data_IF_186004817642
#
_entry.id   IF_186004817642
#
_cell.length_a   1.000
_cell.length_b   1.000
_cell.length_c   1.000
_cell.angle_alpha   90.00
_cell.angle_beta   90.00
_cell.angle_gamma   90.00
#
_symmetry.space_group_name_H-M   'P 1'
#
loop_
_entity.id
_entity.type
_entity.pdbx_description
1 polymer ?
#
# COMPACT_ATOMS: atom_id res chain seq x y z
N UNK A 1 -7.31 39.70 28.71
CA UNK A 1 -6.20 39.28 27.38
C UNK A 1 -6.30 38.00 27.87
N UNK A 2 -7.00 37.15 27.11
CA UNK A 2 -7.28 35.32 26.41
C UNK A 2 -6.33 35.37 25.95
N UNK A 3 -5.43 34.78 26.62
CA UNK A 3 -3.74 34.26 25.97
C UNK A 3 -4.18 32.93 25.02
N UNK A 4 -4.62 33.06 23.84
CA UNK A 4 -5.17 31.92 23.10
C UNK A 4 -4.34 31.03 23.07
N UNK A 5 -4.18 29.97 23.64
CA UNK A 5 -3.20 28.66 23.91
C UNK A 5 -3.27 28.43 22.70
N UNK A 6 -1.76 28.73 21.80
CA UNK A 6 -1.63 28.49 20.08
C UNK A 6 -2.02 26.95 20.23
N UNK A 7 -2.78 26.67 19.14
CA UNK A 7 -3.29 25.48 18.71
C UNK A 7 -1.63 24.39 18.25
N UNK A 8 -1.56 23.17 18.89
CA UNK A 8 0.14 22.35 18.81
C UNK A 8 0.20 21.78 17.24
N UNK A 9 1.48 22.31 17.11
CA UNK A 9 1.98 22.11 15.63
C UNK A 9 2.76 21.02 15.55
N UNK A 10 2.15 19.84 14.80
CA UNK A 10 2.89 18.55 14.74
C UNK A 10 3.58 18.43 13.39
N UNK A 11 4.94 18.35 13.30
CA UNK A 11 5.68 18.27 12.66
C UNK A 11 5.69 17.14 11.72
N UNK A 12 5.92 16.80 10.39
CA UNK A 12 6.28 15.75 9.91
C UNK A 12 7.94 15.66 9.55
N UNK A 13 8.57 14.25 9.94
CA UNK A 13 10.36 14.49 10.00
C UNK A 13 10.54 13.73 9.40
N UNK A 14 9.85 12.53 7.94
CA UNK A 14 10.42 12.25 7.31
C UNK A 14 11.61 12.70 6.41
N UNK A 15 11.77 13.53 5.92
CA UNK A 15 12.38 14.18 5.18
C UNK A 15 13.33 15.38 5.43
N UNK A 16 13.51 15.46 6.94
CA UNK A 16 14.54 16.30 7.57
C UNK A 16 15.44 16.52 7.61
N UNK A 17 16.32 15.37 6.65
CA UNK A 17 17.91 15.05 6.13
C UNK A 17 17.57 15.87 4.65
N UNK A 18 16.45 15.87 3.90
CA UNK A 18 16.14 16.52 3.05
C UNK A 18 16.11 18.09 2.83
N UNK A 19 16.04 18.70 4.16
CA UNK A 19 15.95 20.16 4.95
C UNK A 19 14.32 20.42 4.37
N UNK A 20 13.75 19.46 3.95
CA UNK A 20 12.62 19.63 3.95
C UNK A 20 11.02 19.13 5.06
N UNK A 21 10.06 19.90 5.50
CA UNK A 21 9.25 19.40 6.60
C UNK A 21 8.08 20.06 6.37
N UNK A 22 7.02 19.18 6.10
CA UNK A 22 5.60 19.72 6.78
C UNK A 22 5.16 19.95 7.87
N UNK A 23 4.14 20.91 8.73
CA UNK A 23 3.53 20.67 9.91
C UNK A 23 2.55 20.99 9.84
N UNK A 24 1.74 20.04 10.73
CA UNK A 24 -0.01 20.14 10.52
C UNK A 24 0.01 21.13 11.84
N UNK A 25 -1.35 21.69 11.60
CA UNK A 25 -1.81 22.24 12.91
C UNK A 25 -3.18 21.75 13.68
N UNK A 26 -2.48 21.08 14.63
CA UNK A 26 -3.97 19.92 15.57
C UNK A 26 -4.87 20.87 16.06
N UNK A 27 -5.94 20.52 15.53
CA UNK A 27 -7.02 20.85 16.50
C UNK A 27 -7.13 20.48 17.68
N UNK A 28 -7.08 18.99 17.94
CA UNK A 28 -6.86 17.97 19.25
C UNK A 28 -5.69 17.22 18.87
N UNK A 29 -5.31 16.74 20.11
CA UNK A 29 -4.48 15.80 19.81
C UNK A 29 -5.61 14.73 20.62
N UNK A 30 -5.96 13.58 20.01
CA UNK A 30 -6.66 12.29 20.45
C UNK A 30 -5.96 11.05 21.11
N UNK A 31 -5.23 10.79 21.02
CA UNK A 31 -3.74 9.68 21.35
C UNK A 31 -2.80 9.83 21.11
N UNK A 32 -1.59 9.59 22.07
CA UNK A 32 -0.32 10.16 21.46
C UNK A 32 0.34 8.78 22.97
N UNK A 33 1.27 8.07 22.14
CA UNK A 33 2.02 7.20 22.93
C UNK A 33 3.03 6.27 22.25
N UNK A 34 4.53 6.38 23.42
CA UNK A 34 5.76 5.92 22.86
C UNK A 34 5.24 3.93 23.54
N UNK A 35 5.28 3.24 22.16
CA UNK A 35 5.57 1.70 22.23
C UNK A 35 7.02 1.64 22.40
N UNK A 36 7.15 -0.08 22.51
CA UNK A 36 8.55 -0.72 22.23
C UNK A 36 9.01 -0.26 20.73
N UNK A 37 8.40 0.22 19.91
CA UNK A 37 8.61 0.00 18.52
C UNK A 37 8.27 1.25 17.40
N UNK A 38 7.47 2.20 18.31
CA UNK A 38 7.32 3.70 17.52
C UNK A 38 6.56 4.63 18.22
N UNK A 39 6.47 5.44 18.18
CA UNK A 39 6.01 6.96 18.70
C UNK A 39 4.89 7.18 18.15
N UNK A 40 3.88 7.07 18.32
CA UNK A 40 2.50 7.39 17.55
C UNK A 40 1.67 8.17 18.57
N UNK A 41 1.09 8.91 17.16
CA UNK A 41 0.31 10.50 17.32
C UNK A 41 -0.83 10.24 16.21
N UNK A 42 -1.79 10.34 17.22
CA UNK A 42 -3.25 10.57 16.50
C UNK A 42 -3.95 12.29 16.73
N UNK A 43 -4.28 12.59 15.56
CA UNK A 43 -4.80 13.99 15.96
C UNK A 43 -5.94 13.97 15.17
N UNK A 44 -6.65 15.33 15.51
CA UNK A 44 -7.35 15.94 14.60
C UNK A 44 -7.18 17.41 13.79
N UNK A 45 -7.23 17.05 12.56
CA UNK A 45 -6.87 17.98 11.82
C UNK A 45 -8.35 19.14 11.01
N UNK A 46 -8.45 20.44 11.14
CA UNK A 46 -9.84 20.55 10.67
C UNK A 46 -10.41 20.25 9.30
N UNK A 47 -8.80 19.78 8.13
CA UNK A 47 -9.36 19.62 6.35
C UNK A 47 -9.38 18.14 6.91
N UNK A 48 -8.16 17.63 7.11
CA UNK A 48 -7.84 16.16 6.83
C UNK A 48 -8.47 15.10 7.71
N UNK A 49 -8.90 15.94 8.62
CA UNK A 49 -10.18 14.71 9.78
C UNK A 49 -8.98 14.06 10.76
N UNK A 50 -8.99 13.18 11.01
CA UNK A 50 -8.19 12.41 11.67
C UNK A 50 -6.86 12.18 11.55
N UNK A 51 -5.43 12.14 11.96
CA UNK A 51 -4.39 11.75 11.33
C UNK A 51 -3.96 11.20 12.19
N UNK A 52 -3.06 10.13 11.76
CA UNK A 52 -2.06 9.20 12.25
C UNK A 52 -0.74 8.87 11.84
N UNK A 53 -0.24 9.69 12.93
CA UNK A 53 1.27 9.56 12.44
C UNK A 53 2.41 8.36 13.55
N UNK A 54 3.34 7.89 12.62
CA UNK A 54 3.91 6.82 13.70
C UNK A 54 6.03 7.35 13.08
N UNK A 55 6.52 7.72 14.26
CA UNK A 55 7.69 8.27 14.05
C UNK A 55 7.25 9.48 13.49
N UNK A 56 6.83 10.28 13.63
CA UNK A 56 6.83 11.34 13.07
C UNK A 56 6.41 11.19 11.43
N UNK A 57 6.17 10.32 10.95
CA UNK A 57 5.78 9.82 9.45
C UNK A 57 4.18 10.32 9.37
N UNK A 58 3.41 10.72 8.36
CA UNK A 58 2.41 10.54 8.25
C UNK A 58 1.79 8.98 7.61
N UNK A 59 0.75 8.13 8.07
CA UNK A 59 0.30 6.93 7.70
C UNK A 59 -0.81 7.19 6.93
N UNK A 60 -1.86 7.90 7.74
CA UNK A 60 -3.18 8.08 7.04
C UNK A 60 -3.64 9.10 7.70
N UNK A 61 -4.56 9.87 6.84
CA UNK A 61 -5.84 10.63 7.13
C UNK A 61 -7.19 10.29 6.79
N UNK A 62 -8.19 10.79 7.43
CA UNK A 62 -9.24 10.39 7.02
C UNK A 62 -10.13 11.09 5.86
N UNK A 63 -9.18 12.06 5.35
CA UNK A 63 -9.30 12.67 4.14
C UNK A 63 -9.53 12.39 3.00
N UNK A 64 -8.59 11.74 2.93
CA UNK A 64 -7.31 10.57 1.12
C UNK A 64 -7.52 9.64 1.56
N UNK A 65 -7.05 8.95 2.42
CA UNK A 65 -7.09 7.40 2.56
C UNK A 65 -7.32 6.65 1.57
N UNK A 66 -8.42 7.05 1.02
CA UNK A 66 -9.56 6.21 -0.15
C UNK A 66 -8.43 6.27 -1.61
N UNK A 67 -7.30 7.13 -1.58
CA UNK A 67 -6.28 7.30 -2.74
C UNK A 67 -5.55 6.31 -2.88
N UNK A 68 -5.39 5.83 -1.69
CA UNK A 68 -4.59 4.51 -1.85
C UNK A 68 -5.07 3.59 -1.25
N UNK A 69 -5.92 3.17 -0.62
CA UNK A 69 -6.17 2.29 -0.66
C UNK A 69 -7.12 1.91 -1.81
N UNK A 70 -7.51 2.31 -2.43
CA UNK A 70 -8.46 2.06 -3.45
C UNK A 70 -7.30 1.82 -4.79
N UNK A 71 -6.00 2.90 -5.08
CA UNK A 71 -5.09 2.47 -5.87
C UNK A 71 -4.48 1.00 -5.89
N UNK A 72 -4.43 0.67 -4.48
CA UNK A 72 -3.73 -0.69 -4.36
C UNK A 72 -4.49 -2.03 -3.78
N UNK A 73 -5.62 -1.56 -3.94
CA UNK A 73 -6.84 -2.90 -4.25
C UNK A 73 -7.12 -3.23 -5.67
N UNK A 74 -7.63 -2.00 -6.41
CA UNK A 74 -8.31 -1.80 -6.92
C UNK A 74 -7.84 -2.27 -8.35
N UNK A 75 -6.54 -1.85 -8.57
CA UNK A 75 -5.53 -2.18 -9.50
C UNK A 75 -5.06 -3.55 -10.13
N UNK A 76 -4.45 -3.76 -9.01
CA UNK A 76 -3.92 -5.54 -8.68
C UNK A 76 -4.93 -6.47 -9.17
N UNK A 77 -6.50 -6.23 -8.30
CA UNK A 77 -7.33 -7.44 -8.52
C UNK A 77 -8.06 -7.44 -9.81
N UNK A 78 -8.44 -6.33 -10.41
CA UNK A 78 -8.90 -5.97 -11.81
C UNK A 78 -8.15 -5.95 -12.99
N UNK A 79 -6.87 -5.98 -12.62
CA UNK A 79 -5.71 -6.33 -13.65
C UNK A 79 -6.03 -8.44 -13.22
N UNK A 80 -5.79 -8.57 -12.54
CA UNK A 80 -6.05 -10.16 -12.47
C UNK A 80 -7.26 -10.21 -13.36
N UNK A 81 -8.39 -9.64 -12.59
CA UNK A 81 -9.66 -9.90 -13.29
C UNK A 81 -10.33 -11.43 -12.75
N UNK A 82 -9.95 -12.20 -11.84
CA UNK A 82 -10.26 -13.16 -11.36
C UNK A 82 -10.40 -13.74 -10.15
N UNK A 83 -9.85 -12.67 -9.34
CA UNK A 83 -8.94 -12.41 -7.65
C UNK A 83 -9.64 -13.35 -6.88
N UNK A 84 -9.54 -14.68 -6.23
CA UNK A 84 -10.48 -15.18 -5.28
C UNK A 84 -9.32 -15.48 -3.79
N UNK A 85 -8.08 -15.42 -4.12
CA UNK A 85 -7.42 -15.92 -2.93
C UNK A 85 -6.24 -14.28 -2.33
N UNK A 86 -6.39 -13.34 -1.50
CA UNK A 86 -5.91 -12.66 -1.58
C UNK A 86 -5.23 -12.13 -0.22
N UNK A 87 -3.91 -12.52 -0.26
CA UNK A 87 -2.92 -11.66 0.88
C UNK A 87 -2.40 -9.94 1.33
N UNK A 88 -2.86 -9.71 2.28
CA UNK A 88 -2.16 -8.25 2.77
C UNK A 88 -1.21 -8.86 3.52
N UNK A 89 -0.31 -7.99 3.46
CA UNK A 89 0.94 -8.43 4.49
C UNK A 89 0.86 -6.81 5.23
N UNK A 90 0.81 -6.21 6.18
CA UNK A 90 0.82 -5.38 7.41
C UNK A 90 -0.64 -4.64 6.65
N UNK A 91 -0.87 -3.45 6.90
CA UNK A 91 -2.38 -2.93 6.74
C UNK A 91 -3.21 -3.04 8.06
N UNK A 92 -2.60 -2.76 9.49
CA UNK A 92 -3.28 -2.88 10.34
C UNK A 92 -4.49 -1.70 10.40
N UNK A 93 -3.77 -0.94 9.67
CA UNK A 93 -5.98 -0.22 9.44
C UNK A 93 -7.35 -0.94 8.69
N UNK A 94 -7.09 -1.84 8.59
CA UNK A 94 -7.71 -2.46 7.50
C UNK A 94 -8.62 -1.61 6.62
N UNK A 95 -7.92 -0.78 5.94
CA UNK A 95 -8.27 -0.14 5.09
C UNK A 95 -8.52 -0.51 3.85
N UNK A 96 -7.25 -1.19 2.94
CA UNK A 96 -7.01 -2.12 2.00
C UNK A 96 -7.61 -3.23 2.06
N UNK A 97 -8.31 -3.65 3.43
CA UNK A 97 -8.90 -4.94 3.51
C UNK A 97 -10.56 -4.52 3.10
N UNK A 98 -10.90 -3.72 3.81
CA UNK A 98 -11.97 -3.41 3.26
C UNK A 98 -12.17 -2.78 1.85
N UNK A 99 -11.50 -2.71 1.29
CA UNK A 99 -11.53 -1.95 -0.32
C UNK A 99 -11.30 -3.75 -0.91
N UNK A 100 -10.46 -4.80 -0.56
CA UNK A 100 -10.73 -5.90 -1.31
C UNK A 100 -11.94 -7.03 -1.06
N UNK A 101 -12.56 -6.76 0.33
CA UNK A 101 -13.73 -7.08 0.22
C UNK A 101 -14.91 -7.18 -0.32
N UNK A 102 -15.15 -5.03 -1.44
CA UNK A 102 -15.85 -5.02 -1.76
C UNK A 102 -16.35 -5.69 -2.99
N UNK A 103 -14.89 -6.56 -3.64
CA UNK A 103 -14.63 -7.69 -4.75
C UNK A 103 -15.73 -9.09 -4.44
N UNK A 104 -16.96 -8.95 -4.67
CA UNK A 104 -17.60 -10.65 -4.79
C UNK A 104 -16.81 -11.52 -5.48
N UNK A 105 -15.78 -11.42 -6.19
CA UNK A 105 -14.67 -12.95 -6.93
C UNK A 105 -13.80 -13.22 -5.63
N UNK A 106 -14.17 -12.53 -5.07
CA UNK A 106 -12.78 -12.67 -3.68
C UNK A 106 -13.46 -13.61 -2.75
N UNK A 107 -13.23 -14.61 -2.53
CA UNK A 107 -13.59 -15.69 -1.55
C UNK A 107 -12.81 -16.25 0.04
N UNK A 108 -11.57 -15.44 -0.40
CA UNK A 108 -11.07 -15.11 1.09
C UNK A 108 -9.95 -14.15 0.95
N UNK A 109 -9.84 -13.38 1.98
CA UNK A 109 -8.89 -12.77 1.87
C UNK A 109 -7.57 -12.75 3.63
N UNK A 110 -6.68 -12.61 3.64
CA UNK A 110 -6.02 -13.16 4.67
C UNK A 110 -5.00 -11.73 5.05
N UNK A 111 -5.03 -11.34 5.89
CA UNK A 111 -4.30 -10.14 6.31
C UNK A 111 -2.92 -10.96 7.55
N UNK A 112 -2.20 -10.27 7.29
CA UNK A 112 -1.31 -10.85 8.15
C UNK A 112 -0.71 -9.57 8.48
N UNK A 113 -0.59 -9.09 9.93
CA UNK A 113 -0.22 -7.84 10.69
C UNK A 113 0.60 -8.52 12.00
N UNK A 114 1.96 -7.81 11.79
CA UNK A 114 2.63 -8.28 13.21
C UNK A 114 2.65 -7.59 14.39
N UNK A 115 2.09 -6.90 14.79
CA UNK A 115 1.91 -5.93 15.91
C UNK A 115 0.10 -5.56 15.87
N UNK A 116 -0.24 -6.90 16.96
CA UNK A 116 -1.98 -6.78 17.41
C UNK A 116 -2.08 -5.58 17.77
N UNK A 117 -1.78 -4.57 18.79
CA UNK A 117 -1.82 -3.19 18.96
C UNK A 117 -2.00 -2.25 18.43
N UNK A 118 -1.47 -2.49 16.98
CA UNK A 118 -2.19 -1.64 15.63
C UNK A 118 -3.60 -2.25 15.66
N UNK A 119 -4.15 -2.97 15.44
CA UNK A 119 -5.19 -3.44 14.91
C UNK A 119 -6.29 -3.15 16.26
N UNK A 120 -5.83 -2.83 17.37
CA UNK A 120 -6.68 -2.85 18.33
C UNK A 120 -6.93 -1.32 18.41
N UNK A 121 -6.56 -0.16 18.02
CA UNK A 121 -6.07 1.12 17.92
C UNK A 121 -6.90 0.97 16.95
N UNK A 122 -6.53 0.55 15.69
CA UNK A 122 -7.69 0.86 14.51
C UNK A 122 -9.00 0.10 15.02
N UNK A 123 -9.14 -0.50 15.63
CA UNK A 123 -10.59 -0.99 16.12
C UNK A 123 -11.32 0.17 17.02
N UNK A 124 -10.57 1.01 17.63
CA UNK A 124 -11.00 2.05 18.68
C UNK A 124 -11.23 3.36 17.98
N UNK A 125 -10.24 3.63 17.12
CA UNK A 125 -9.67 4.67 16.21
C UNK A 125 -10.72 4.99 14.86
N UNK A 126 -11.03 4.15 13.99
CA UNK A 126 -11.23 3.94 12.47
C UNK A 126 -12.09 2.44 12.48
N UNK A 127 -13.03 2.75 13.30
CA UNK A 127 -14.39 1.94 13.32
C UNK A 127 -15.15 1.50 12.10
N UNK A 128 -14.91 2.75 11.13
CA UNK A 128 -15.36 3.09 10.12
C UNK A 128 -14.63 1.69 8.70
N UNK A 129 -13.66 1.32 8.94
CA UNK A 129 -12.73 0.53 8.14
C UNK A 129 -12.76 -0.43 8.58
N UNK A 130 -12.66 -0.76 9.90
CA UNK A 130 -12.40 -2.02 10.94
C UNK A 130 -13.70 -2.96 11.21
N UNK A 131 -14.47 -2.16 11.29
CA UNK A 131 -15.83 -3.08 12.08
C UNK A 131 -16.63 -3.90 10.37
N UNK A 132 -16.73 -3.31 9.32
CA UNK A 132 -17.33 -4.14 8.08
C UNK A 132 -16.42 -5.14 7.80
N UNK A 133 -14.88 -5.01 7.89
CA UNK A 133 -13.49 -6.45 8.10
C UNK A 133 -14.37 -6.90 8.89
N UNK A 134 -14.17 -6.97 10.03
CA UNK A 134 -13.98 -8.17 11.08
C UNK A 134 -15.42 -8.90 11.09
N UNK A 135 -16.28 -8.17 10.43
CA UNK A 135 -17.63 -8.84 10.32
C UNK A 135 -17.96 -9.55 9.02
N UNK A 136 -16.81 -9.46 8.17
CA UNK A 136 -16.92 -10.54 7.20
C UNK A 136 -16.43 -11.78 6.95
N UNK A 137 -17.14 -12.69 6.94
CA UNK A 137 -16.95 -14.61 6.79
C UNK A 137 -15.33 -14.45 6.17
N UNK A 138 -15.24 -14.20 5.01
CA UNK A 138 -14.38 -13.86 4.04
C UNK A 138 -12.76 -14.19 4.59
N UNK A 139 -12.66 -12.95 5.58
CA UNK A 139 -11.64 -11.96 6.18
C UNK A 139 -10.92 -13.36 7.22
N UNK A 140 -9.37 -13.30 7.05
CA UNK A 140 -8.97 -13.90 7.98
C UNK A 140 -7.66 -13.25 8.61
N UNK A 141 -7.58 -12.82 10.27
CA UNK A 141 -6.50 -12.00 10.35
C UNK A 141 -5.79 -13.24 11.47
N UNK A 142 -4.19 -12.64 11.02
CA UNK A 142 -3.02 -13.61 11.60
C UNK A 142 -2.14 -12.71 11.80
N UNK A 143 -1.65 -12.82 13.61
CA UNK A 143 -0.90 -11.52 14.19
C UNK A 143 0.53 -12.78 13.93
N UNK A 144 1.56 -12.54 13.10
CA UNK A 144 2.67 -12.94 12.98
C UNK A 144 3.36 -11.86 11.76
N UNK A 145 4.83 -12.43 11.79
CA UNK A 145 5.93 -11.81 11.05
C UNK A 145 5.75 -12.09 9.68
N UNK A 146 5.33 -11.01 8.56
CA UNK A 146 4.93 -11.36 7.00
C UNK A 146 5.69 -12.41 6.69
N UNK A 147 7.31 -11.54 6.65
CA UNK A 147 8.64 -12.83 5.98
C UNK A 147 8.30 -14.24 6.53
N UNK A 148 7.96 -14.40 7.57
CA UNK A 148 8.05 -16.03 7.88
C UNK A 148 6.61 -16.42 7.46
N UNK A 149 5.91 -15.96 7.29
CA UNK A 149 4.18 -16.07 7.04
C UNK A 149 4.43 -16.90 5.64
N UNK A 150 4.62 -15.65 4.80
CA UNK A 150 5.17 -16.28 3.06
C UNK A 150 5.75 -17.25 2.82
N UNK A 151 7.25 -17.14 3.86
CA UNK A 151 8.58 -18.51 3.64
C UNK A 151 7.34 -20.01 4.36
N UNK A 152 6.54 -19.65 4.81
CA UNK A 152 5.97 -21.01 5.74
C UNK A 152 4.98 -21.33 4.88
N UNK A 153 3.94 -20.60 4.84
CA UNK A 153 2.36 -21.03 4.04
C UNK A 153 2.62 -21.81 2.83
N UNK A 154 1.71 -22.87 3.04
CA UNK A 154 1.28 -23.37 2.27
C UNK A 154 0.44 -23.35 1.00
N UNK A 155 -0.24 -21.61 1.48
CA UNK A 155 -1.51 -21.42 0.53
C UNK A 155 -1.35 -20.58 0.14
N UNK A 156 -1.59 -20.26 -1.42
CA UNK A 156 -1.45 -19.99 -3.18
C UNK A 156 -2.26 -18.91 -2.93
N UNK A 157 -1.99 -17.32 -3.31
CA UNK A 157 -2.54 -16.29 -3.67
C UNK A 157 -2.80 -15.49 -4.76
N UNK A 158 -4.07 -15.31 -5.43
CA UNK A 158 -4.11 -14.65 -6.69
C UNK A 158 -3.55 -13.25 -6.78
N UNK A 159 -3.38 -12.39 -5.51
CA UNK A 159 -3.12 -11.21 -5.47
C UNK A 159 -2.68 -11.11 -4.14
N UNK A 160 -0.96 -10.59 -4.07
CA UNK A 160 -0.13 -10.24 -2.95
C UNK A 160 -0.67 -8.70 -2.47
N UNK A 161 -0.76 -8.20 -1.73
CA UNK A 161 -0.73 -6.68 -1.50
C UNK A 161 0.39 -6.27 -0.16
N UNK A 162 1.36 -5.83 -0.43
CA UNK A 162 2.10 -5.29 0.44
C UNK A 162 2.03 -4.45 1.17
N UNK A 163 1.26 -3.73 2.53
CA UNK A 163 1.30 -2.85 2.99
C UNK A 163 2.41 -2.20 4.14
N UNK A 164 3.02 -1.93 4.28
CA UNK A 164 3.99 -1.58 4.96
C UNK A 164 4.55 0.01 5.11
N UNK A 165 5.33 0.34 6.41
CA UNK A 165 5.79 1.51 6.41
C UNK A 165 7.10 1.06 5.63
N UNK A 166 7.48 2.29 5.61
CA UNK A 166 9.04 2.62 4.83
C UNK A 166 9.90 1.80 5.38
N UNK A 167 11.01 1.79 4.25
CA UNK A 167 11.57 0.56 4.69
C UNK A 167 13.09 0.78 5.79
N UNK A 168 12.57 1.21 7.24
CA UNK A 168 13.11 1.60 8.13
C UNK A 168 12.52 0.15 9.24
N UNK A 169 13.58 0.45 10.10
CA UNK A 169 13.07 -0.66 11.39
C UNK A 169 12.56 -2.36 10.83
N UNK A 170 11.38 -2.71 11.32
CA UNK A 170 11.05 -4.03 11.55
C UNK A 170 10.15 -3.98 9.88
N UNK A 171 10.10 -3.29 9.35
CA UNK A 171 9.24 -3.04 7.84
C UNK A 171 10.14 -3.21 6.68
N UNK A 172 11.75 -3.06 7.04
CA UNK A 172 12.88 -3.07 6.35
C UNK A 172 12.83 -4.48 5.80
N UNK A 173 12.35 -5.54 6.33
CA UNK A 173 12.82 -7.08 5.86
C UNK A 173 11.75 -7.15 4.13
N UNK A 174 10.43 -6.29 4.14
CA UNK A 174 9.79 -6.56 3.55
C UNK A 174 9.94 -6.07 2.37
N UNK A 175 11.12 -5.19 2.04
CA UNK A 175 12.12 -5.14 0.68
C UNK A 175 13.01 -5.22 0.18
N UNK A 176 13.10 -6.92 0.96
CA UNK A 176 14.51 -7.72 0.54
C UNK A 176 14.03 -8.42 -0.41
N UNK A 177 14.98 -9.10 -1.66
CA UNK A 177 14.48 -9.68 -2.04
C UNK A 177 14.54 -11.34 -2.20
N UNK A 178 14.39 -11.76 -0.98
CA UNK A 178 14.26 -12.76 0.02
C UNK A 178 12.70 -12.93 0.32
N UNK A 179 12.17 -11.75 0.77
CA UNK A 179 10.72 -11.75 0.48
C UNK A 179 9.87 -11.82 -0.49
N UNK A 180 10.51 -10.95 -1.52
CA UNK A 180 9.56 -11.11 -3.07
C UNK A 180 10.22 -12.78 -3.31
N UNK A 181 11.12 -13.63 -3.24
CA UNK A 181 10.88 -14.34 -3.53
C UNK A 181 10.21 -15.80 -2.92
N UNK A 182 9.60 -15.24 -1.57
CA UNK A 182 8.91 -15.93 -0.52
C UNK A 182 7.56 -15.37 -1.14
N UNK A 183 6.49 -14.92 -1.27
CA UNK A 183 5.40 -14.02 -2.23
C UNK A 183 5.45 -14.75 -3.49
N UNK A 184 6.47 -14.68 -4.40
CA UNK A 184 6.55 -15.21 -5.80
C UNK A 184 6.03 -17.31 -5.28
N UNK A 185 6.56 -17.52 -4.33
CA UNK A 185 6.10 -19.19 -3.95
C UNK A 185 5.24 -19.07 -3.92
N UNK A 186 4.33 -18.88 -3.02
CA UNK A 186 3.30 -18.74 -2.67
C UNK A 186 1.98 -18.07 -3.44
N UNK A 187 2.46 -17.33 -5.13
CA UNK A 187 1.62 -17.02 -5.97
C UNK A 187 0.89 -18.20 -6.75
N UNK A 188 -0.24 -18.01 -7.19
CA UNK A 188 -0.55 -18.59 -8.33
C UNK A 188 -0.08 -18.24 -9.86
N UNK A 189 -0.45 -18.94 -10.67
CA UNK A 189 -0.08 -19.11 -11.66
C UNK A 189 -1.09 -17.58 -12.55
N UNK A 190 -0.40 -16.78 -12.94
CA UNK A 190 -0.73 -15.28 -13.34
C UNK A 190 -0.96 -14.43 -12.58
N UNK A 191 -0.71 -14.34 -11.25
CA UNK A 191 -0.94 -13.88 -10.04
C UNK A 191 -0.01 -12.33 -9.82
N UNK A 192 -0.32 -11.16 -9.55
CA UNK A 192 -0.38 -9.99 -8.95
C UNK A 192 0.33 -9.87 -7.70
N UNK A 193 1.61 -9.19 -7.48
CA UNK A 193 2.21 -8.76 -6.04
C UNK A 193 2.11 -7.06 -6.65
N UNK A 194 1.96 -6.12 -5.47
CA UNK A 194 1.72 -4.95 -5.02
C UNK A 194 2.42 -4.90 -4.10
N UNK A 195 3.29 -3.58 -4.02
CA UNK A 195 3.92 -3.21 -2.54
C UNK A 195 3.75 -1.54 -2.74
N UNK A 196 3.60 -0.89 -1.60
CA UNK A 196 4.43 0.62 -1.41
C UNK A 196 5.61 0.43 -2.02
N UNK A 197 6.02 1.79 -2.12
CA UNK A 197 7.27 2.18 -2.61
C UNK A 197 7.75 3.75 -2.69
N UNK A 198 7.37 4.04 -1.64
CA UNK A 198 7.13 5.40 -1.59
C UNK A 198 7.29 6.41 -2.70
N UNK A 199 7.43 7.57 -2.56
CA UNK A 199 7.20 9.08 -3.30
C UNK A 199 8.82 9.34 -3.89
N UNK A 200 8.77 9.29 -5.12
CA UNK A 200 9.83 9.03 -5.76
C UNK A 200 10.60 10.18 -6.10
N UNK A 201 9.84 11.50 -6.31
CA UNK A 201 10.49 12.50 -6.07
C UNK A 201 11.65 13.15 -4.92
N UNK A 202 11.56 12.13 -3.40
CA UNK A 202 12.06 12.31 -1.95
C UNK A 202 12.89 11.06 -2.22
N UNK A 203 12.23 10.07 -2.55
CA UNK A 203 12.82 8.32 -2.20
C UNK A 203 13.36 7.67 -4.01
N UNK A 204 13.63 8.06 -4.79
CA UNK A 204 14.25 7.63 -5.74
C UNK A 204 14.99 6.57 -5.67
N UNK A 205 15.74 6.11 -4.53
CA UNK A 205 16.34 4.75 -4.34
C UNK A 205 15.61 3.88 -3.63
N UNK A 206 14.37 4.05 -3.35
CA UNK A 206 13.41 3.08 -2.64
C UNK A 206 12.61 2.40 -3.81
N UNK A 207 11.82 2.84 -4.95
CA UNK A 207 11.51 2.76 -5.94
C UNK A 207 12.79 1.65 -6.87
N UNK A 208 13.82 2.16 -7.32
CA UNK A 208 14.63 1.49 -8.36
C UNK A 208 15.44 0.39 -7.51
N UNK A 209 15.57 0.40 -6.35
CA UNK A 209 15.91 -0.87 -5.63
C UNK A 209 14.92 -1.89 -5.34
N UNK A 210 13.64 -1.56 -5.04
CA UNK A 210 12.55 -2.51 -5.24
C UNK A 210 12.11 -3.12 -6.96
N UNK A 211 12.48 -2.20 -8.03
CA UNK A 211 12.35 -2.66 -9.00
C UNK A 211 13.26 -3.80 -9.47
N UNK A 212 14.47 -3.45 -9.12
CA UNK A 212 15.75 -4.20 -9.45
C UNK A 212 16.02 -5.58 -8.77
N UNK A 213 15.20 -5.70 -7.21
CA UNK A 213 14.91 -6.83 -6.66
C UNK A 213 14.04 -7.67 -7.15
N UNK A 214 12.88 -7.13 -7.57
CA UNK A 214 11.65 -7.68 -8.31
C UNK A 214 11.93 -8.41 -9.63
N UNK A 215 12.79 -7.74 -10.38
CA UNK A 215 13.06 -7.85 -11.65
C UNK A 215 13.88 -9.23 -12.11
N UNK A 216 14.45 -9.93 -10.81
CA UNK A 216 15.20 -11.40 -10.72
C UNK A 216 14.15 -12.23 -10.73
N UNK A 217 13.19 -11.85 -10.19
CA UNK A 217 12.56 -12.75 -9.77
C UNK A 217 10.71 -13.04 -11.46
N UNK A 218 10.45 -11.55 -11.15
CA UNK A 218 9.09 -11.54 -12.17
C UNK A 218 9.52 -11.03 -13.34
N UNK A 219 8.58 -12.00 -14.57
CA UNK A 219 8.90 -11.01 -15.61
C UNK A 219 8.66 -9.63 -15.89
N UNK A 220 7.88 -9.29 -15.09
CA UNK A 220 7.02 -7.94 -15.07
C UNK A 220 7.27 -7.27 -13.71
N UNK A 221 8.34 -6.47 -13.97
CA UNK A 221 8.46 -5.57 -12.78
C UNK A 221 8.45 -4.02 -13.13
N UNK A 222 7.32 -3.31 -12.62
CA UNK A 222 6.98 -1.93 -12.77
C UNK A 222 7.04 -1.46 -11.46
N UNK A 223 6.35 0.22 -12.24
CA UNK A 223 5.52 0.82 -10.85
C UNK A 223 4.07 1.57 -11.45
N UNK A 224 3.34 1.68 -11.09
CA UNK A 224 1.77 2.61 -11.30
C UNK A 224 2.17 3.97 -9.82
N UNK A 225 0.77 5.36 -10.31
CA UNK A 225 1.50 6.14 -9.36
C UNK A 225 0.22 6.45 -9.22
N UNK A 226 -0.09 7.20 -8.21
CA UNK A 226 -1.34 7.90 -7.50
C UNK A 226 -0.81 9.49 -6.56
N UNK A 227 -1.23 10.12 -7.08
CA UNK A 227 -0.99 11.73 -6.26
C UNK A 227 -2.09 11.23 -5.21
N UNK A 228 -1.68 11.43 -3.73
CA UNK A 228 -1.97 11.53 -2.63
C UNK A 228 -1.21 12.67 -2.12
N UNK A 229 -2.79 13.51 -1.57
CA UNK A 229 -2.28 14.77 -1.26
C UNK A 229 -1.37 15.15 0.81
N UNK A 230 -1.24 14.04 1.06
CA UNK A 230 -0.95 13.90 2.41
C UNK A 230 0.59 13.11 2.05
N UNK A 231 0.27 12.15 1.28
CA UNK A 231 2.45 11.58 0.76
C UNK A 231 3.11 12.64 0.15
N UNK A 232 3.43 13.84 0.78
CA UNK A 232 4.38 14.72 0.31
C UNK A 232 5.14 14.18 -0.99
N UNK A 233 5.20 15.07 -1.98
CA UNK A 233 6.60 14.72 -3.12
C UNK A 233 5.61 14.62 -4.70
N UNK A 234 3.88 14.80 -4.60
CA UNK A 234 3.53 14.80 -5.67
C UNK A 234 2.40 13.56 -5.71
N UNK A 235 3.62 12.35 -6.47
CA UNK A 235 2.91 11.10 -6.54
C UNK A 235 4.00 9.81 -5.62
N UNK A 236 3.04 9.06 -5.18
CA UNK A 236 3.60 8.33 -4.82
C UNK A 236 3.68 6.87 -5.94
N UNK A 237 4.25 6.13 -5.54
CA UNK A 237 4.69 4.83 -6.27
C UNK A 237 4.12 3.40 -5.87
N UNK A 238 3.40 2.76 -6.53
CA UNK A 238 3.00 1.18 -6.25
C UNK A 238 3.67 0.43 -6.97
N UNK A 239 4.74 -0.20 -6.35
CA UNK A 239 5.03 -1.30 -7.24
C UNK A 239 3.85 -2.70 -7.35
N UNK A 240 4.51 -2.78 -8.57
CA UNK A 240 4.34 -4.03 -9.70
C UNK A 240 4.82 -5.15 -10.06
N UNK A 241 4.55 -6.20 -9.70
CA UNK A 241 5.33 -7.81 -10.14
C UNK A 241 4.45 -8.81 -10.40
N UNK A 242 4.57 -9.24 -11.51
CA UNK A 242 3.73 -10.35 -12.19
C UNK A 242 4.85 -11.08 -13.10
N UNK A 243 4.23 -12.61 -13.45
CA UNK A 243 5.20 -13.30 -14.70
C UNK A 243 3.74 -13.15 -16.08
N UNK A 244 2.93 -12.26 -16.10
CA UNK A 244 2.21 -11.86 -17.13
C UNK A 244 1.98 -10.29 -17.59
N UNK A 245 3.22 -9.53 -18.71
CA UNK A 245 3.46 -8.12 -18.42
C UNK A 245 2.15 -7.77 -19.41
N UNK A 246 0.98 -8.59 -20.21
CA UNK A 246 -0.01 -8.25 -20.79
C UNK A 246 -1.13 -7.41 -19.18
N UNK A 247 -0.72 -7.98 -18.36
CA UNK A 247 -1.42 -7.08 -17.08
C UNK A 247 -2.09 -5.42 -17.01
N UNK A 248 -0.71 -4.99 -17.41
CA UNK A 248 -0.26 -3.34 -17.41
C UNK A 248 -1.18 -3.28 -18.70
N UNK A 249 -1.23 -3.99 -19.40
CA UNK A 249 -1.63 -3.11 -21.36
C UNK A 249 -3.20 -3.62 -21.04
N UNK A 250 -3.61 -4.08 -20.31
CA UNK A 250 -5.53 -4.39 -20.63
C UNK A 250 -6.41 -2.60 -20.61
N UNK A 251 -7.12 -2.96 -21.65
CA UNK A 251 -7.77 -1.82 -22.33
C UNK A 251 -8.54 -1.22 -21.09
N UNK A 252 -9.09 -0.08 -20.88
CA UNK A 252 -10.08 0.53 -20.45
C UNK A 252 -11.04 0.47 -20.35
N UNK A 253 -11.98 -0.17 -21.81
CA UNK A 253 -13.05 -1.04 -21.78
C UNK A 253 -13.33 -2.59 -21.10
N UNK A 254 -12.05 -2.95 -21.29
CA UNK A 254 -11.98 -4.47 -20.32
C UNK A 254 -11.98 -4.32 -18.83
N UNK A 255 -11.38 -3.44 -18.51
CA UNK A 255 -11.16 -3.34 -16.62
C UNK A 255 -12.96 -2.85 -16.58
N UNK A 256 -13.33 -1.91 -17.16
CA UNK A 256 -14.62 -1.50 -16.84
C UNK A 256 -15.46 -2.23 -16.98
N UNK A 257 -15.63 -3.95 -18.00
CA UNK A 257 -16.50 -4.72 -17.86
C UNK A 257 -16.19 -5.29 -16.63
N UNK A 258 -14.72 -5.80 -16.10
CA UNK A 258 -14.40 -6.29 -14.98
C UNK A 258 -15.11 -6.31 -13.98
N UNK A 259 -15.08 -4.68 -13.47
CA UNK A 259 -15.40 -3.66 -12.76
C UNK A 259 -16.62 -4.05 -12.14
N UNK A 260 -17.42 -4.41 -13.78
CA UNK A 260 -19.19 -4.44 -13.85
C UNK A 260 -19.56 -5.41 -13.12
N UNK A 261 -18.72 -6.60 -13.65
CA UNK A 261 -18.76 -8.12 -13.18
C UNK A 261 -18.79 -7.97 -11.54
N UNK A 262 -17.69 -7.40 -10.87
CA UNK A 262 -16.77 -7.42 -9.53
C UNK A 262 -18.08 -6.93 -8.75
N UNK A 263 -19.14 -6.21 -8.65
CA UNK A 263 -20.40 -5.63 -7.98
C UNK A 263 -20.82 -4.04 -7.98
N UNK A 264 -19.67 -3.44 -9.07
CA UNK A 264 -19.80 -1.73 -9.37
C UNK A 264 -19.89 -0.97 -7.74
N UNK A 265 -19.19 -1.24 -6.76
CA UNK A 265 -19.31 -0.87 -5.75
C UNK A 265 -18.67 0.62 -5.90
N UNK A 266 -18.94 1.59 -4.89
CA UNK A 266 -18.63 2.79 -5.00
C UNK A 266 -17.42 3.18 -4.82
N UNK A 267 -16.81 4.02 -5.62
CA UNK A 267 -15.40 4.66 -5.56
C UNK A 267 -14.73 5.76 -5.13
N UNK A 268 -14.28 6.54 -4.59
CA UNK A 268 -13.88 8.20 -4.61
C UNK A 268 -12.80 8.59 -6.07
N UNK A 269 -11.69 7.61 -6.08
CA UNK A 269 -10.81 7.84 -6.78
C UNK A 269 -10.81 7.11 -8.33
N UNK A 270 -10.59 6.08 -7.68
CA UNK A 270 -10.36 4.77 -8.86
C UNK A 270 -11.30 4.96 -9.59
N UNK A 271 -10.81 4.77 -11.34
CA UNK A 271 -11.87 4.71 -12.47
C UNK A 271 -11.79 3.96 -13.05
N UNK A 272 -11.43 3.18 -14.21
CA UNK A 272 -11.10 2.22 -15.23
C UNK A 272 -10.25 3.02 -15.69
N UNK A 273 -10.60 4.52 -16.01
CA UNK A 273 -9.50 5.24 -17.21
C UNK A 273 -8.27 5.82 -16.07
N UNK A 274 -8.52 5.92 -14.84
CA UNK A 274 -7.14 6.22 -13.33
C UNK A 274 -6.72 4.84 -13.56
N UNK A 275 -7.32 4.11 -13.90
CA UNK A 275 -6.53 2.16 -13.55
C UNK A 275 -5.10 2.36 -14.92
N UNK A 276 -5.83 2.62 -16.02
CA UNK A 276 -4.87 2.43 -17.18
C UNK A 276 -3.82 3.88 -17.22
N UNK A 277 -4.35 5.18 -17.03
CA UNK A 277 -3.53 6.26 -16.51
C UNK A 277 -2.23 5.97 -15.78
N UNK A 278 -2.78 5.16 -14.59
CA UNK A 278 -1.52 5.16 -13.87
C UNK A 278 -0.41 4.58 -14.15
N UNK A 279 -0.34 3.62 -15.07
CA UNK A 279 1.20 3.41 -15.50
C UNK A 279 2.12 4.47 -16.73
N UNK A 280 0.81 5.24 -16.99
CA UNK A 280 1.77 5.94 -17.67
C UNK A 280 2.57 7.09 -16.68
N UNK A 281 3.90 6.52 -16.26
CA UNK A 281 4.67 7.77 -15.73
C UNK A 281 4.83 8.64 -16.30
N UNK A 282 5.42 9.82 -15.14
CA UNK A 282 6.27 11.04 -15.57
C UNK A 282 7.35 10.56 -16.03
N UNK A 283 8.32 11.45 -16.84
CA UNK A 283 9.60 10.95 -17.53
C UNK A 283 10.59 10.83 -16.45
N UNK A 284 10.88 11.39 -15.26
CA UNK A 284 11.88 11.24 -14.70
C UNK A 284 11.10 9.84 -13.62
N UNK A 285 10.66 9.29 -13.48
CA UNK A 285 10.01 8.14 -12.81
C UNK A 285 10.32 7.51 -14.15
N UNK A 286 9.95 7.20 -15.09
CA UNK A 286 9.74 6.19 -16.43
C UNK A 286 11.06 6.16 -16.42
N UNK A 287 11.92 7.05 -16.41
CA UNK A 287 13.86 7.20 -16.44
C UNK A 287 14.96 6.46 -15.52
N UNK A 288 13.94 6.46 -14.50
CA UNK A 288 14.91 5.88 -13.17
C UNK A 288 14.09 4.16 -13.24
N UNK A 289 12.98 3.68 -13.50
CA UNK A 289 12.48 2.69 -13.47
C UNK A 289 13.02 1.99 -14.80
N UNK A 290 13.28 2.63 -15.81
CA UNK A 290 14.05 2.19 -16.99
C UNK A 290 15.83 1.65 -16.71
N UNK A 291 16.31 3.09 -16.00
CA UNK A 291 17.62 2.31 -15.27
C UNK A 291 17.89 1.41 -14.44
N UNK A 292 17.11 1.28 -13.45
CA UNK A 292 16.79 0.08 -12.85
C UNK A 292 16.63 -1.28 -13.34
N UNK A 293 15.66 -1.29 -14.91
CA UNK A 293 15.63 -2.14 -15.56
C UNK A 293 16.56 -2.95 -16.34
N UNK A 294 17.70 -1.62 -17.01
CA UNK A 294 18.71 -1.73 -17.54
C UNK A 294 20.29 -2.37 -16.67
N UNK A 295 20.56 -2.92 -15.72
CA UNK A 295 21.45 -2.92 -14.95
C UNK A 295 22.04 -4.32 -14.57
N UNK A 296 21.01 -5.13 -14.85
CA UNK A 296 21.50 -6.52 -15.21
C UNK A 296 20.90 -7.22 -16.17
N UNK A 297 22.01 -8.31 -16.75
CA UNK A 297 20.80 -9.10 -17.50
C UNK A 297 19.88 -10.30 -17.65
N UNK A 298 18.83 -10.08 -18.48
CA UNK A 298 17.70 -10.95 -18.18
C UNK A 298 18.09 -12.47 -18.17
N UNK A 299 18.04 -13.02 -16.75
CA UNK A 299 17.72 -14.59 -16.69
C UNK A 299 16.98 -15.22 -17.98
N UNK A 300 17.77 -15.81 -18.77
CA UNK A 300 16.80 -16.89 -20.09
C UNK A 300 16.30 -18.10 -19.19
N UNK A 301 15.28 -17.99 -18.74
CA UNK A 301 14.51 -19.16 -18.90
C UNK A 301 15.20 -20.26 -20.14
N UNK A 302 15.40 -21.28 -19.41
CA UNK A 302 15.71 -22.69 -20.40
C UNK A 302 14.41 -23.17 -19.94
#
# INVERSE_FOLDING_TARGET
MSIMAGKRQIPETLFDDLGFRMTYEAKRVIYEAQTEHQHLVLFEHSFFGKILMLDGATQVTTADEFVYHEMMTHVPILAHGNAREVLIVGGGDCGIAEEVLKHNAVKRLTQVEIDASVVEFSKEHFPEFTKPVLADKRFDLIIADGMEYVAKTDRRFDVIIVDSTDPHGPGKVLFSQKFFAACRRCMTTGAVMVTQNGVPMFQPGELTSAVVKRRKLFADSYCYIAAIPTYVGGHMAMGWATDDARMRQISVKTIAQRYRKAGRFPTKYWTPEVHVAAFALPRFIAENVAKANRRQPRVRRA
#
